data_IF_466400985362
#
_entry.id   IF_466400985362
#
_cell.length_a   1.000
_cell.length_b   1.000
_cell.length_c   1.000
_cell.angle_alpha   90.00
_cell.angle_beta   90.00
_cell.angle_gamma   90.00
#
_symmetry.space_group_name_H-M   'P 1'
#
loop_
_entity.id
_entity.type
_entity.pdbx_description
1 polymer ?
#
# COMPACT_ATOMS: atom_id res chain seq x y z
N UNK A 1 0.60 -9.65 15.60
CA UNK A 1 0.51 -11.46 15.41
C UNK A 1 1.12 -11.61 14.26
N UNK A 2 2.30 -12.58 14.05
CA UNK A 2 2.56 -12.74 12.89
C UNK A 2 1.31 -14.11 12.36
N UNK A 3 0.89 -14.04 10.56
CA UNK A 3 0.06 -14.75 10.17
C UNK A 3 0.67 -16.07 9.82
N UNK A 4 0.08 -17.35 10.41
CA UNK A 4 0.91 -18.86 10.36
C UNK A 4 -0.31 -18.96 9.40
N UNK A 5 0.05 -19.99 8.29
CA UNK A 5 -0.77 -20.58 7.25
C UNK A 5 -0.40 -21.42 7.99
N UNK A 6 -1.33 -22.46 7.92
CA UNK A 6 -1.42 -24.15 8.22
C UNK A 6 -1.08 -24.94 7.10
N UNK A 7 -0.97 -23.89 6.04
CA UNK A 7 -0.37 -25.06 4.51
C UNK A 7 0.23 -23.71 3.42
N UNK A 8 1.06 -24.16 2.33
CA UNK A 8 0.99 -23.24 1.03
C UNK A 8 0.48 -22.00 1.05
N UNK A 9 1.26 -20.78 1.48
CA UNK A 9 0.83 -19.47 1.29
C UNK A 9 -0.09 -19.16 0.28
N UNK A 10 -0.96 -18.63 -0.34
CA UNK A 10 -1.89 -18.34 -1.47
C UNK A 10 -0.95 -17.92 -2.44
N UNK A 11 -1.53 -17.18 -3.62
CA UNK A 11 -0.79 -16.93 -4.42
C UNK A 11 -0.44 -15.58 -4.51
N UNK A 12 -1.54 -14.88 -3.86
CA UNK A 12 -1.81 -13.38 -3.71
C UNK A 12 -2.43 -13.32 -2.55
N UNK A 13 -2.05 -11.91 -1.96
CA UNK A 13 -2.69 -11.49 -0.69
C UNK A 13 -3.52 -10.37 -0.94
N UNK A 14 -4.28 -10.21 -2.21
CA UNK A 14 -4.82 -9.08 -3.22
C UNK A 14 -6.49 -9.03 -2.42
N UNK A 15 -7.10 -8.30 -1.99
CA UNK A 15 -8.24 -8.77 -1.75
C UNK A 15 -9.33 -8.89 -3.04
N UNK A 16 -10.48 -9.85 -3.11
CA UNK A 16 -10.92 -10.22 -3.93
C UNK A 16 -12.40 -10.05 -4.22
N UNK A 17 -13.32 -9.71 -5.37
CA UNK A 17 -14.29 -9.27 -4.98
C UNK A 17 -15.14 -10.30 -4.56
N UNK A 18 -15.82 -10.15 -3.44
CA UNK A 18 -16.38 -11.39 -2.44
C UNK A 18 -15.79 -11.72 -1.23
N UNK A 19 -14.84 -11.25 -1.09
CA UNK A 19 -13.72 -11.68 -0.27
C UNK A 19 -14.61 -10.50 0.90
N UNK A 20 -14.34 -10.58 2.48
CA UNK A 20 -14.54 -9.57 3.78
C UNK A 20 -14.51 -8.42 3.48
N UNK A 21 -15.06 -7.38 3.24
CA UNK A 21 -14.52 -6.11 3.38
C UNK A 21 -13.79 -5.33 4.11
N UNK A 22 -14.35 -5.95 5.37
CA UNK A 22 -13.64 -5.15 6.97
C UNK A 22 -14.35 -4.10 6.80
N UNK A 23 -13.61 -2.68 6.91
CA UNK A 23 -14.12 -1.70 7.37
C UNK A 23 -14.55 -0.43 6.00
N UNK A 24 -13.09 -1.28 4.93
CA UNK A 24 -13.41 -1.10 3.50
C UNK A 24 -14.73 -0.39 3.26
N UNK A 25 -15.13 0.81 2.75
CA UNK A 25 -15.94 1.26 1.70
C UNK A 25 -15.73 1.48 0.35
N UNK A 26 -16.19 1.57 -0.48
CA UNK A 26 -16.19 1.75 -2.07
C UNK A 26 -17.00 2.30 -2.25
N UNK A 27 -16.44 3.31 -3.51
CA UNK A 27 -16.95 4.00 -4.77
C UNK A 27 -16.66 3.22 -6.07
N UNK A 28 -17.38 3.60 -7.21
CA UNK A 28 -17.06 3.95 -8.22
C UNK A 28 -16.88 5.07 -8.84
N UNK A 29 -15.90 5.57 -9.27
CA UNK A 29 -15.63 7.25 -9.59
C UNK A 29 -15.31 6.97 -11.44
N UNK A 30 -15.77 5.94 -11.82
CA UNK A 30 -15.83 6.50 -13.23
C UNK A 30 -14.45 6.07 -14.10
N UNK A 31 -14.64 6.52 -15.11
CA UNK A 31 -13.31 6.21 -16.14
C UNK A 31 -12.45 7.31 -16.12
N UNK A 32 -11.02 6.73 -16.34
CA UNK A 32 -9.30 7.68 -16.51
C UNK A 32 -8.91 7.23 -17.70
N UNK A 33 -8.90 8.48 -18.39
CA UNK A 33 -7.68 8.68 -19.18
C UNK A 33 -6.25 8.71 -18.35
N UNK A 34 -4.76 7.95 -18.81
CA UNK A 34 -4.24 7.87 -18.26
C UNK A 34 -2.61 8.52 -18.83
N UNK A 35 -1.56 9.19 -17.91
CA UNK A 35 -0.69 10.11 -18.22
C UNK A 35 0.33 9.82 -19.01
N UNK A 36 0.46 8.16 -19.16
CA UNK A 36 1.19 7.44 -19.80
C UNK A 36 0.41 6.80 -21.04
N UNK A 37 -0.72 7.39 -21.63
CA UNK A 37 -1.68 6.81 -22.51
C UNK A 37 -2.23 5.31 -22.32
N UNK A 38 -3.78 4.94 -22.55
CA UNK A 38 -4.63 4.04 -22.12
C UNK A 38 -5.86 4.41 -21.23
N UNK A 39 -6.10 3.99 -20.45
CA UNK A 39 -7.35 4.37 -20.06
C UNK A 39 -8.25 3.07 -19.14
N UNK A 40 -8.50 3.41 -18.09
CA UNK A 40 -9.24 2.44 -16.85
C UNK A 40 -11.06 2.83 -17.63
N UNK A 41 -11.52 2.14 -17.92
CA UNK A 41 -13.34 2.23 -18.32
C UNK A 41 -13.96 2.68 -16.94
N UNK A 42 -13.63 1.77 -16.22
CA UNK A 42 -13.63 2.23 -14.51
C UNK A 42 -12.98 1.95 -13.81
N UNK A 43 -13.21 3.36 -12.46
CA UNK A 43 -12.59 3.12 -11.36
C UNK A 43 -12.93 2.85 -10.05
N UNK A 44 -13.04 1.65 -9.27
CA UNK A 44 -13.38 1.52 -8.12
C UNK A 44 -12.24 1.86 -6.77
N UNK A 45 -12.82 2.39 -5.73
CA UNK A 45 -11.58 3.21 -4.48
C UNK A 45 -11.95 2.19 -3.14
N UNK A 46 -11.20 1.52 -2.89
CA UNK A 46 -11.56 1.17 -1.48
C UNK A 46 -11.16 1.85 -0.66
N UNK A 47 -11.90 2.65 0.36
CA UNK A 47 -11.72 3.29 1.01
C UNK A 47 -11.90 3.10 2.73
N UNK A 48 -11.30 3.46 3.46
CA UNK A 48 -11.55 3.73 5.50
C UNK A 48 -11.49 5.25 5.78
N UNK A 49 -12.45 5.39 7.03
CA UNK A 49 -12.59 6.50 7.12
C UNK A 49 -12.49 6.37 8.74
N UNK A 50 -12.10 7.11 9.63
CA UNK A 50 -11.82 7.03 11.24
C UNK A 50 -12.20 8.91 11.64
N UNK A 51 -13.14 8.85 12.46
CA UNK A 51 -14.26 10.08 13.00
C UNK A 51 -14.98 10.56 12.29
N UNK A 52 -15.38 12.03 12.77
CA UNK A 52 -16.78 12.29 11.82
C UNK A 52 -16.01 13.66 11.39
N UNK A 53 -17.01 13.87 9.89
CA UNK A 53 -16.72 14.78 9.48
C UNK A 53 -18.24 15.74 10.06
N UNK A 54 -17.43 17.33 9.94
CA UNK A 54 -17.89 18.44 10.95
C UNK A 54 -18.83 19.01 9.91
N UNK A 55 -19.74 20.29 10.17
CA UNK A 55 -20.57 20.40 9.22
C UNK A 55 -20.19 21.43 8.04
N UNK A 56 -19.03 21.83 7.65
CA UNK A 56 -18.03 22.60 7.18
C UNK A 56 -17.31 22.11 6.61
N UNK A 57 -16.87 20.59 6.59
CA UNK A 57 -15.95 19.58 6.31
C UNK A 57 -14.43 20.17 6.51
N UNK A 58 -14.22 21.49 7.36
CA UNK A 58 -12.73 21.79 7.82
C UNK A 58 -12.00 21.07 8.68
N UNK A 59 -12.61 19.77 9.41
CA UNK A 59 -11.49 18.86 10.38
C UNK A 59 -11.25 17.53 9.55
N UNK A 60 -10.91 17.88 7.71
CA UNK A 60 -10.40 16.48 7.57
C UNK A 60 -9.21 16.62 7.20
N UNK A 61 -8.61 15.16 6.99
CA UNK A 61 -6.97 14.77 7.30
C UNK A 61 -7.08 13.62 6.16
N UNK A 62 -6.00 13.85 5.28
CA UNK A 62 -5.96 12.58 4.15
C UNK A 62 -4.18 12.09 4.48
N UNK A 63 -4.77 10.65 4.86
CA UNK A 63 -3.52 9.90 4.82
C UNK A 63 -3.57 9.02 3.61
N UNK A 64 -1.90 8.84 3.08
CA UNK A 64 -1.58 8.15 1.93
C UNK A 64 -0.52 7.02 2.28
N UNK A 65 -0.73 5.94 2.59
CA UNK A 65 -0.24 4.74 2.09
C UNK A 65 1.20 4.36 1.87
N UNK A 66 1.57 3.50 2.17
CA UNK A 66 3.07 3.49 1.71
C UNK A 66 2.96 2.24 0.38
N UNK A 67 4.13 1.80 -0.06
CA UNK A 67 3.72 0.75 -1.34
C UNK A 67 3.56 -0.68 -0.68
N UNK A 68 3.70 -0.47 0.44
CA UNK A 68 2.99 -1.98 1.28
C UNK A 68 1.95 -1.82 2.24
N UNK A 69 1.28 -0.89 2.48
CA UNK A 69 0.27 -0.10 3.06
C UNK A 69 -0.99 -0.34 2.36
N UNK A 70 -2.05 -0.15 3.12
CA UNK A 70 -3.50 -0.15 2.69
C UNK A 70 -4.68 1.00 3.17
N UNK A 71 -5.55 0.95 3.14
CA UNK A 71 -6.34 2.01 3.51
C UNK A 71 -6.48 1.47 4.89
N UNK A 72 -6.37 0.37 5.51
CA UNK A 72 -6.47 0.10 7.13
C UNK A 72 -5.19 0.20 7.95
N UNK A 73 -5.32 2.18 8.15
CA UNK A 73 -4.10 2.83 8.52
C UNK A 73 -4.54 3.04 10.17
N UNK A 74 -5.62 2.78 10.75
CA UNK A 74 -5.74 2.47 12.22
C UNK A 74 -7.03 1.34 12.53
N UNK A 75 -7.34 0.68 13.77
CA UNK A 75 -7.92 0.05 13.62
C UNK A 75 -7.70 -1.47 14.18
N UNK A 76 -8.19 -2.73 14.91
CA UNK A 76 -7.79 -3.88 14.95
C UNK A 76 -7.76 -4.89 14.19
N UNK A 77 -7.20 -5.91 14.11
CA UNK A 77 -7.21 -7.35 13.36
C UNK A 77 -8.40 -7.60 13.25
N UNK A 78 -9.57 -7.96 12.31
CA UNK A 78 -10.76 -8.35 12.14
C UNK A 78 -10.83 -9.39 11.24
N UNK A 79 -11.79 -9.62 10.95
CA UNK A 79 -12.58 -10.06 9.71
C UNK A 79 -11.88 -9.08 8.50
N UNK A 80 -11.82 -9.33 7.07
CA UNK A 80 -11.70 -8.51 6.54
C UNK A 80 -10.02 -7.99 6.71
N UNK A 81 -9.25 -7.79 7.77
CA UNK A 81 -8.22 -7.09 8.02
C UNK A 81 -7.43 -8.00 8.47
N UNK A 82 -6.22 -8.65 7.95
CA UNK A 82 -4.85 -9.46 8.50
C UNK A 82 -4.74 -9.21 10.03
N UNK A 83 -4.17 -7.71 9.92
CA UNK A 83 -3.35 -6.96 10.87
C UNK A 83 -3.54 -5.94 11.39
N UNK A 84 -3.61 -5.21 12.50
CA UNK A 84 -3.80 -4.30 13.24
C UNK A 84 -3.60 -3.01 12.59
N UNK A 85 -4.25 -1.94 12.13
CA UNK A 85 -4.14 -0.47 11.19
C UNK A 85 -2.07 -0.17 11.31
N UNK A 86 -1.51 0.19 10.17
CA UNK A 86 -0.13 0.46 10.41
C UNK A 86 0.22 1.84 11.06
N UNK A 87 -0.70 2.61 11.42
CA UNK A 87 -0.59 3.68 12.36
C UNK A 87 -1.97 4.01 14.00
N UNK A 88 -2.45 2.42 13.77
CA UNK A 88 -3.26 2.35 15.25
C UNK A 88 -2.85 2.82 16.61
N UNK A 89 -0.92 2.98 16.36
CA UNK A 89 -1.19 3.87 17.61
C UNK A 89 -0.57 5.16 17.51
N UNK A 90 -1.35 5.55 16.33
CA UNK A 90 -0.93 7.47 15.85
C UNK A 90 -2.56 7.94 15.70
N UNK A 91 -3.21 7.37 15.22
CA UNK A 91 -4.80 7.66 14.59
C UNK A 91 -5.85 7.05 15.39
N UNK A 92 -6.21 7.45 16.07
CA UNK A 92 -7.43 7.20 17.08
C UNK A 92 -7.82 8.46 18.40
N UNK A 93 -8.86 7.75 19.05
CA UNK A 93 -9.76 8.68 20.02
C UNK A 93 -8.24 9.54 21.14
N UNK A 94 -7.98 10.49 21.20
CA UNK A 94 -7.11 11.00 22.34
C UNK A 94 -5.84 10.83 21.90
N UNK A 95 -5.48 10.44 20.60
CA UNK A 95 -4.29 9.63 20.20
C UNK A 95 -4.06 11.12 19.08
N UNK A 96 -2.33 11.16 18.48
CA UNK A 96 -1.95 12.40 18.27
C UNK A 96 -2.71 12.76 16.88
N UNK A 97 -3.28 12.07 16.57
CA UNK A 97 -4.36 12.28 15.23
C UNK A 97 -5.70 12.15 15.66
N UNK A 98 -6.36 13.56 17.12
CA UNK A 98 -7.18 12.62 17.40
C UNK A 98 -8.39 12.38 16.39
N UNK A 99 -9.35 11.33 16.60
CA UNK A 99 -10.64 11.03 15.88
C UNK A 99 -11.83 11.45 16.65
N UNK A 100 -11.83 11.96 18.00
CA UNK A 100 -12.61 13.40 18.11
C UNK A 100 -13.02 14.29 17.47
N UNK A 101 -11.59 14.87 17.19
CA UNK A 101 -11.94 16.25 16.21
C UNK A 101 -11.29 16.00 14.69
N UNK A 102 -10.79 14.93 14.62
CA UNK A 102 -10.47 15.31 12.66
C UNK A 102 -11.09 13.71 12.34
N UNK A 103 -11.63 14.06 11.14
CA UNK A 103 -12.07 13.11 10.40
C UNK A 103 -11.22 12.98 8.80
N UNK A 104 -10.53 11.76 9.38
CA UNK A 104 -9.41 10.96 8.81
C UNK A 104 -9.90 9.96 7.47
N UNK A 105 -9.37 10.00 6.22
CA UNK A 105 -10.00 9.20 5.25
C UNK A 105 -8.05 8.46 5.05
N UNK A 106 -8.16 7.38 4.69
CA UNK A 106 -7.10 6.66 3.92
C UNK A 106 -8.04 5.62 2.55
N UNK A 107 -7.31 6.11 1.20
CA UNK A 107 -7.98 5.27 0.42
C UNK A 107 -6.58 4.36 -0.24
N UNK A 108 -7.18 3.14 -0.39
CA UNK A 108 -6.06 2.10 -1.63
C UNK A 108 -5.60 2.83 -2.79
N UNK A 109 -4.58 2.81 -3.03
CA UNK A 109 -3.83 3.58 -3.80
C UNK A 109 -4.90 2.93 -5.48
N UNK A 110 -4.57 3.73 -6.14
CA UNK A 110 -5.08 3.18 -8.06
C UNK A 110 -3.82 2.42 -8.21
N UNK A 111 -3.71 0.91 -8.83
CA UNK A 111 -2.86 0.24 -9.02
C UNK A 111 -2.69 -0.97 -7.91
N UNK A 112 -3.24 -0.83 -7.00
CA UNK A 112 -2.90 -1.41 -5.48
C UNK A 112 -3.86 -2.62 -5.43
N UNK A 113 -3.52 -3.70 -4.12
CA UNK A 113 -4.21 -4.61 -4.33
C UNK A 113 -5.40 -4.85 -3.13
N UNK A 114 -5.77 -4.15 -2.70
CA UNK A 114 -6.36 -3.99 -1.55
C UNK A 114 -8.00 -3.40 -1.69
N UNK A 115 -8.62 -3.81 -2.98
CA UNK A 115 -10.18 -3.23 -3.06
C UNK A 115 -9.76 -1.91 -4.37
N UNK A 116 -8.70 -1.46 -4.81
CA UNK A 116 -9.02 -0.28 -5.32
C UNK A 116 -8.69 -1.08 -6.44
N UNK A 117 -9.05 -0.35 -7.69
CA UNK A 117 -8.68 -0.94 -9.15
C UNK A 117 -7.35 -1.20 -9.52
N UNK A 118 -6.64 -2.34 -9.75
CA UNK A 118 -5.62 -2.82 -10.01
C UNK A 118 -5.99 -4.54 -10.95
N UNK A 119 -4.49 -4.33 -10.83
CA UNK A 119 -3.88 -5.80 -11.60
C UNK A 119 -4.90 -7.02 -11.22
N UNK A 120 -5.03 -7.20 -9.49
CA UNK A 120 -5.92 -8.00 -9.39
C UNK A 120 -7.79 -8.11 -9.61
N UNK A 121 -7.84 -6.76 -9.88
CA UNK A 121 -9.14 -6.56 -10.15
C UNK A 121 -9.50 -6.99 -11.20
N UNK A 122 -11.32 -7.31 -12.10
CA UNK A 122 -11.95 -7.83 -13.34
C UNK A 122 -11.27 -6.66 -14.61
N UNK A 123 -11.20 -7.09 -15.27
CA UNK A 123 -11.15 -5.98 -16.19
C UNK A 123 -12.24 -6.32 -16.92
N UNK A 124 -12.86 -5.46 -18.01
CA UNK A 124 -14.30 -5.59 -18.62
C UNK A 124 -14.68 -6.49 -19.42
N UNK A 125 -13.78 -7.58 -19.55
CA UNK A 125 -14.04 -8.57 -20.21
C UNK A 125 -14.11 -10.09 -19.29
N UNK A 126 -14.28 -9.87 -17.76
CA UNK A 126 -14.31 -10.81 -17.15
C UNK A 126 -13.58 -11.30 -16.34
N UNK A 127 -12.15 -11.03 -17.20
CA UNK A 127 -10.94 -11.84 -16.77
C UNK A 127 -9.88 -10.63 -15.97
N UNK A 128 -9.31 -11.32 -14.88
CA UNK A 128 -8.06 -9.95 -14.26
C UNK A 128 -7.40 -9.54 -15.04
N UNK A 129 -7.01 -8.28 -14.96
CA UNK A 129 -6.19 -7.70 -15.70
C UNK A 129 -4.62 -8.03 -15.65
N UNK A 130 -4.21 -8.38 -14.36
CA UNK A 130 -3.01 -8.88 -14.31
C UNK A 130 -1.88 -8.18 -14.68
N UNK A 131 -1.20 -9.03 -15.80
CA UNK A 131 -0.18 -8.27 -16.92
C UNK A 131 -0.85 -7.35 -17.68
N UNK A 132 -1.90 -7.15 -18.14
CA UNK A 132 -2.73 -6.34 -19.25
C UNK A 132 -2.98 -5.01 -17.99
N UNK A 133 -2.74 -4.97 -17.05
CA UNK A 133 -3.38 -3.50 -16.48
C UNK A 133 -2.33 -2.69 -17.00
N UNK A 134 -3.01 -1.53 -17.71
CA UNK A 134 -1.81 -0.36 -17.77
C UNK A 134 -0.97 0.34 -16.78
N UNK A 135 0.13 1.25 -17.08
CA UNK A 135 1.00 1.66 -16.04
C UNK A 135 0.10 3.29 -15.68
N UNK A 136 -0.18 3.46 -14.33
CA UNK A 136 -0.01 4.27 -13.93
C UNK A 136 0.63 5.25 -12.91
N UNK A 137 1.08 6.48 -13.14
CA UNK A 137 1.66 7.23 -12.46
C UNK A 137 1.22 7.95 -11.07
N UNK A 138 2.50 8.79 -10.74
CA UNK A 138 1.43 8.99 -9.18
C UNK A 138 0.94 10.46 -9.34
N UNK A 139 0.59 10.82 -10.85
CA UNK A 139 -0.21 12.19 -11.09
C UNK A 139 -1.78 11.30 -11.26
N UNK A 140 -1.82 10.10 -12.05
CA UNK A 140 -3.02 9.48 -12.35
C UNK A 140 -3.57 8.88 -10.96
N UNK A 141 -2.77 8.54 -9.78
CA UNK A 141 -3.03 8.15 -8.70
C UNK A 141 -4.00 9.42 -7.72
N UNK A 142 -3.11 10.57 -7.64
CA UNK A 142 -3.91 11.71 -7.24
C UNK A 142 -5.04 12.35 -8.02
N UNK A 143 -5.45 12.29 -9.06
CA UNK A 143 -6.05 12.49 -9.76
C UNK A 143 -7.37 11.70 -9.26
N UNK A 144 -7.25 10.05 -9.38
CA UNK A 144 -8.37 9.61 -8.44
C UNK A 144 -8.75 9.73 -7.33
N UNK A 145 -7.80 10.56 -6.07
CA UNK A 145 -7.86 11.00 -4.95
C UNK A 145 -8.49 11.97 -4.99
N UNK A 146 -8.20 12.95 -6.00
CA UNK A 146 -9.06 13.85 -6.24
C UNK A 146 -10.58 13.99 -6.29
N UNK A 147 -10.62 12.25 -7.34
CA UNK A 147 -12.74 12.48 -7.33
C UNK A 147 -13.04 11.99 -6.32
N UNK A 148 -12.39 11.26 -5.21
CA UNK A 148 -12.80 10.23 -4.11
C UNK A 148 -13.11 11.92 -3.54
N UNK A 149 -12.13 13.29 -3.31
CA UNK A 149 -12.32 14.25 -2.32
C UNK A 149 -13.70 15.06 -2.86
N UNK A 150 -13.77 15.10 -4.09
CA UNK A 150 -14.99 15.51 -4.43
C UNK A 150 -16.39 14.44 -3.82
N UNK A 151 -16.21 13.26 -3.83
CA UNK A 151 -17.18 12.92 -3.75
C UNK A 151 -17.59 12.63 -2.38
N UNK A 152 -16.68 12.83 -1.27
CA UNK A 152 -16.59 12.65 0.78
C UNK A 152 -17.67 14.40 0.41
N UNK A 153 -17.18 15.43 -0.78
CA UNK A 153 -17.71 16.75 -0.71
C UNK A 153 -16.98 17.55 0.74
N UNK A 154 -15.94 17.12 0.28
CA UNK A 154 -14.32 17.78 1.18
C UNK A 154 -14.12 18.78 0.26
N UNK A 155 -13.90 20.11 0.36
CA UNK A 155 -13.40 21.25 -0.49
C UNK A 155 -12.02 21.30 -0.33
N UNK A 156 -11.58 21.13 0.81
CA UNK A 156 -9.90 21.52 1.33
C UNK A 156 -9.58 20.38 2.49
N UNK A 157 -8.74 19.80 2.89
CA UNK A 157 -8.29 19.10 3.54
C UNK A 157 -7.17 20.05 4.44
N UNK A 158 -7.28 19.61 5.92
CA UNK A 158 -6.71 20.35 6.75
C UNK A 158 -5.43 20.12 6.77
N UNK A 159 -5.09 18.72 6.33
CA UNK A 159 -3.35 18.40 6.11
C UNK A 159 -3.67 16.88 5.20
N UNK A 160 -2.66 16.40 4.38
CA UNK A 160 -2.71 15.57 3.86
C UNK A 160 -1.40 14.96 4.11
N UNK A 161 -0.87 13.92 4.68
CA UNK A 161 0.39 13.10 5.31
C UNK A 161 0.19 12.37 4.20
N UNK A 162 1.49 11.41 4.23
CA UNK A 162 2.09 10.34 3.77
C UNK A 162 3.59 10.23 3.69
N UNK A 163 3.72 8.90 3.98
CA UNK A 163 5.42 8.45 3.90
C UNK A 163 5.76 7.42 2.92
N UNK A 164 7.10 7.44 2.51
CA UNK A 164 7.58 6.71 1.13
C UNK A 164 6.67 6.93 -0.06
N UNK A 165 5.88 6.12 -0.89
CA UNK A 165 5.08 6.16 -2.16
C UNK A 165 3.98 7.08 -1.54
N UNK A 166 3.41 7.24 -0.40
CA UNK A 166 2.62 8.12 -0.16
C UNK A 166 3.15 9.95 0.13
N UNK A 167 4.14 9.38 0.79
CA UNK A 167 4.87 11.21 0.45
C UNK A 167 4.69 11.69 -0.78
N UNK A 168 5.46 10.95 -2.26
CA UNK A 168 5.44 11.36 -3.04
C UNK A 168 3.97 11.76 -3.51
N UNK A 169 3.04 11.13 -3.67
CA UNK A 169 1.31 11.57 -3.55
C UNK A 169 0.81 13.02 -2.96
N UNK A 170 1.47 12.98 -1.68
CA UNK A 170 1.27 14.22 -0.51
C UNK A 170 2.19 15.42 -1.61
N UNK A 171 3.54 14.75 -2.39
CA UNK A 171 4.12 16.35 -2.97
C UNK A 171 3.45 16.62 -4.25
N UNK A 172 2.96 15.53 -4.97
CA UNK A 172 1.58 15.87 -6.25
C UNK A 172 0.56 16.68 -6.01
N UNK A 173 0.04 16.06 -4.80
CA UNK A 173 -1.62 16.93 -4.07
C UNK A 173 -1.03 18.61 -4.20
N UNK A 174 0.15 18.67 -3.33
CA UNK A 174 0.89 20.12 -3.22
C UNK A 174 1.26 20.84 -4.53
N UNK A 175 1.83 20.10 -5.74
CA UNK A 175 1.52 20.86 -7.15
C UNK A 175 0.20 20.90 -7.54
N UNK A 176 -0.33 19.98 -7.87
CA UNK A 176 -1.35 19.79 -8.44
C UNK A 176 -2.61 20.45 -8.09
N UNK A 177 -3.02 20.63 -6.99
CA UNK A 177 -4.08 21.23 -5.78
C UNK A 177 -3.64 21.36 -5.24
N UNK A 178 -2.62 22.60 -5.13
CA UNK A 178 -2.31 23.43 -3.96
C UNK A 178 -3.66 24.04 -3.40
N UNK A 179 -4.78 24.41 -3.77
CA UNK A 179 -6.11 25.43 -2.96
C UNK A 179 -6.40 24.33 -2.69
N UNK A 180 -6.57 23.24 -2.81
CA UNK A 180 -7.49 21.94 -1.85
C UNK A 180 -6.41 21.55 -0.80
N UNK A 181 -5.61 22.13 -0.44
CA UNK A 181 -4.79 21.36 1.31
C UNK A 181 -4.43 22.75 2.11
N UNK A 182 -4.65 22.75 3.22
CA UNK A 182 -3.73 23.46 3.86
C UNK A 182 -2.30 23.43 4.47
N UNK A 183 -1.91 22.19 4.69
CA UNK A 183 -1.07 21.56 5.10
C UNK A 183 -0.49 20.48 4.44
N UNK A 184 0.46 19.91 4.03
CA UNK A 184 1.32 18.56 3.83
C UNK A 184 2.46 18.08 4.39
N UNK A 185 2.50 17.24 5.08
CA UNK A 185 3.32 16.52 5.94
C UNK A 185 4.29 15.13 4.57
N UNK A 186 5.16 15.55 4.34
CA UNK A 186 5.94 14.47 3.57
C UNK A 186 7.34 13.84 4.33
N UNK A 187 7.21 12.38 4.51
CA UNK A 187 7.61 11.28 5.57
C UNK A 187 8.89 10.67 4.81
N UNK A 188 9.85 10.77 5.15
CA UNK A 188 11.00 9.77 4.54
C UNK A 188 10.50 9.41 2.72
N UNK A 189 10.48 10.81 2.52
CA UNK A 189 10.29 10.75 0.67
C UNK A 189 10.88 11.63 -0.22
N UNK A 190 10.78 11.83 -1.03
CA UNK A 190 11.33 12.92 -2.16
C UNK A 190 10.97 13.15 -3.07
N UNK A 191 10.49 14.46 -3.85
CA UNK A 191 10.16 14.20 -4.98
C UNK A 191 11.05 13.87 -6.03
N UNK A 192 11.85 13.34 -6.26
CA UNK A 192 12.66 12.87 -7.31
C UNK A 192 13.70 11.67 -6.71
N UNK A 193 13.59 10.03 -7.22
CA UNK A 193 14.09 8.99 -7.21
C UNK A 193 15.59 9.24 -7.58
N UNK A 194 16.54 8.46 -6.52
CA UNK A 194 18.14 8.94 -6.78
C UNK A 194 18.35 7.63 -7.34
N UNK A 195 19.58 8.28 -8.44
CA UNK A 195 20.39 6.47 -8.77
C UNK A 195 20.26 5.35 -7.78
N UNK A 196 20.72 5.19 -6.86
CA UNK A 196 20.86 4.71 -5.63
C UNK A 196 19.45 3.72 -5.67
N UNK A 197 18.31 4.57 -5.20
CA UNK A 197 17.11 4.26 -5.12
C UNK A 197 16.75 3.54 -5.91
N UNK A 198 16.89 4.01 -7.92
CA UNK A 198 16.46 3.74 -9.17
C UNK A 198 16.95 1.98 -8.91
N UNK A 199 18.50 2.26 -8.32
CA UNK A 199 19.23 0.85 -8.78
C UNK A 199 18.59 -0.51 -8.12
N UNK A 200 18.28 0.27 -6.53
CA UNK A 200 17.62 -0.79 -5.60
C UNK A 200 16.56 -1.20 -6.16
N UNK A 201 15.28 -0.37 -6.58
CA UNK A 201 14.06 -1.02 -7.35
C UNK A 201 14.07 -1.64 -8.30
N UNK A 202 15.11 -1.84 -9.56
CA UNK A 202 15.54 -2.57 -10.42
C UNK A 202 16.16 -3.61 -9.84
N UNK A 203 16.56 -4.20 -8.53
CA UNK A 203 17.34 -5.23 -7.90
C UNK A 203 15.90 -5.87 -7.64
N UNK A 204 15.08 -5.32 -7.36
CA UNK A 204 13.92 -5.89 -6.23
C UNK A 204 13.31 -6.22 -7.39
N UNK A 205 12.61 -5.58 -8.49
CA UNK A 205 11.45 -5.93 -9.65
C UNK A 205 12.40 -7.27 -10.49
N UNK A 206 13.70 -6.98 -10.91
CA UNK A 206 14.38 -8.26 -11.48
C UNK A 206 14.41 -9.39 -10.67
N UNK A 207 14.40 -9.65 -9.13
CA UNK A 207 14.19 -10.36 -8.07
C UNK A 207 12.94 -11.42 -8.40
N UNK A 208 11.67 -10.80 -8.41
CA UNK A 208 10.33 -10.98 -8.85
C UNK A 208 10.36 -11.99 -9.99
N UNK A 209 11.06 -10.57 -10.73
CA UNK A 209 10.52 -11.61 -12.50
C UNK A 209 11.59 -12.94 -12.79
N UNK A 210 12.29 -12.68 -12.05
CA UNK A 210 13.12 -13.91 -12.21
C UNK A 210 12.98 -15.29 -11.48
N UNK A 211 11.84 -15.08 -10.66
CA UNK A 211 11.21 -16.41 -10.22
C UNK A 211 9.92 -16.88 -11.55
N UNK A 212 10.66 -18.13 -11.33
CA UNK A 212 10.12 -19.70 -12.13
C UNK A 212 8.42 -19.28 -12.14
N UNK A 213 7.76 -18.78 -11.24
CA UNK A 213 6.24 -18.87 -11.05
C UNK A 213 5.97 -17.42 -10.84
N UNK A 214 6.34 -16.73 -11.70
CA UNK A 214 6.39 -15.35 -12.10
C UNK A 214 4.77 -14.92 -13.35
N UNK A 215 5.24 -15.70 -14.26
CA UNK A 215 4.49 -16.23 -15.09
C UNK A 215 4.17 -14.91 -15.81
N UNK A 216 5.39 -13.56 -16.02
CA UNK A 216 5.29 -12.64 -16.84
C UNK A 216 3.89 -11.66 -15.72
N UNK A 217 3.43 -11.81 -14.69
CA UNK A 217 2.69 -11.41 -14.26
C UNK A 217 1.40 -11.78 -13.69
N UNK A 218 0.80 -12.67 -14.59
CA UNK A 218 -0.04 -13.90 -14.87
C UNK A 218 -0.12 -14.72 -13.81
N UNK A 219 -0.13 -14.85 -12.59
CA UNK A 219 -0.17 -16.18 -11.20
C UNK A 219 -1.23 -16.37 -10.50
N UNK A 220 -2.41 -15.40 -10.53
CA UNK A 220 -3.51 -14.78 -10.07
C UNK A 220 -3.89 -16.29 -10.01
N UNK A 221 -4.55 -16.78 -10.89
CA UNK A 221 -5.48 -18.05 -11.15
C UNK A 221 -4.62 -19.35 -10.32
N UNK A 222 -3.18 -19.52 -10.49
CA UNK A 222 -2.56 -20.73 -9.98
C UNK A 222 -2.65 -21.02 -8.73
N UNK A 223 -2.55 -22.06 -8.14
CA UNK A 223 -2.98 -22.71 -7.03
C UNK A 223 -2.28 -22.14 -5.63
N UNK A 224 -2.27 -22.08 -4.26
CA UNK A 224 -1.63 -21.88 -3.26
C UNK A 224 -0.14 -22.55 -3.45
N UNK A 225 0.93 -21.53 -2.77
CA UNK A 225 2.32 -22.23 -2.93
C UNK A 225 2.85 -21.99 -4.27
N UNK A 226 1.91 -21.49 -5.39
CA UNK A 226 2.42 -21.71 -6.88
C UNK A 226 2.43 -20.09 -7.34
N UNK A 227 3.01 -19.26 -6.46
CA UNK A 227 2.88 -17.87 -6.86
C UNK A 227 4.53 -17.56 -6.81
N UNK A 228 4.73 -16.33 -7.32
CA UNK A 228 6.74 -15.81 -6.92
C UNK A 228 7.06 -15.40 -6.05
N UNK A 229 7.07 -16.12 -4.98
CA UNK A 229 7.10 -16.44 -3.43
C UNK A 229 8.53 -16.10 -3.01
N UNK A 230 9.55 -16.99 -3.68
CA UNK A 230 10.91 -16.76 -3.93
C UNK A 230 11.16 -15.50 -4.10
N UNK A 231 10.90 -15.14 -5.30
CA UNK A 231 11.47 -13.95 -5.53
C UNK A 231 10.98 -12.67 -5.14
N UNK A 232 9.62 -12.52 -4.49
CA UNK A 232 9.24 -11.75 -3.43
C UNK A 232 10.12 -11.77 -1.99
N UNK A 233 10.57 -12.80 -2.04
CA UNK A 233 11.17 -12.96 -0.87
C UNK A 233 12.36 -12.66 -0.93
N UNK A 234 13.39 -12.48 -1.62
CA UNK A 234 14.56 -12.06 -2.37
C UNK A 234 14.32 -10.35 -2.33
N UNK A 235 13.20 -10.01 -3.00
CA UNK A 235 13.31 -8.71 -2.96
C UNK A 235 12.62 -7.92 -1.65
N UNK A 236 11.71 -8.57 -0.80
CA UNK A 236 11.69 -8.00 0.40
C UNK A 236 12.90 -7.92 1.36
N UNK A 237 14.41 -8.97 1.06
CA UNK A 237 15.19 -8.66 2.01
C UNK A 237 16.03 -7.61 1.51
N UNK A 238 16.01 -7.09 0.08
CA UNK A 238 16.82 -6.05 -0.36
C UNK A 238 15.99 -4.89 0.05
N UNK A 239 14.51 -4.71 0.45
CA UNK A 239 13.79 -3.91 0.85
C UNK A 239 14.45 -3.33 2.35
N UNK A 240 14.18 -4.21 3.57
CA UNK A 240 14.71 -4.53 4.88
C UNK A 240 16.20 -4.34 5.16
N UNK A 241 17.20 -3.93 3.81
CA UNK A 241 18.20 -3.57 4.32
C UNK A 241 18.47 -2.15 3.95
N UNK A 242 17.68 -1.60 3.11
CA UNK A 242 17.51 -0.19 2.93
C UNK A 242 16.84 0.52 3.73
N UNK A 243 15.94 0.02 5.06
CA UNK A 243 15.64 0.49 5.86
C UNK A 243 16.33 0.50 6.81
N UNK A 244 17.52 0.01 7.13
CA UNK A 244 18.03 -0.51 8.52
C UNK A 244 19.70 0.48 8.36
N UNK A 245 20.06 0.64 9.28
CA UNK A 245 21.81 1.15 9.08
C UNK A 245 22.49 -0.06 9.60
N UNK A 246 23.87 -0.38 9.43
CA UNK A 246 24.48 -1.46 9.44
C UNK A 246 24.45 -2.02 11.04
N UNK A 247 24.40 -0.52 11.79
CA UNK A 247 24.35 -0.54 13.62
C UNK A 247 23.04 -1.41 14.18
N UNK A 248 22.10 -0.76 13.32
CA UNK A 248 20.75 -1.22 13.81
C UNK A 248 20.60 -3.06 13.18
N UNK A 249 20.99 -3.32 12.76
CA UNK A 249 21.08 -4.77 12.40
C UNK A 249 22.10 -5.76 12.98
N UNK A 250 23.14 -5.10 13.63
CA UNK A 250 24.02 -5.30 14.12
C UNK A 250 23.69 -5.42 15.64
N UNK A 251 22.88 -4.61 16.47
CA UNK A 251 22.72 -4.71 17.76
C UNK A 251 21.38 -6.04 17.56
N UNK A 252 20.08 -5.97 16.60
CA UNK A 252 19.12 -6.78 16.62
C UNK A 252 19.49 -8.20 16.00
N UNK A 253 20.58 -8.56 15.55
CA UNK A 253 20.24 -9.43 14.73
C UNK A 253 21.71 -10.08 15.05
N UNK A 254 22.67 -9.44 15.48
CA UNK A 254 24.03 -9.73 15.66
C UNK A 254 24.78 -10.90 14.78
N UNK A 255 25.78 -11.86 15.36
CA UNK A 255 25.73 -12.77 14.39
C UNK A 255 25.57 -13.98 14.69
N UNK A 256 24.85 -14.73 15.99
CA UNK A 256 24.00 -15.39 16.44
C UNK A 256 23.12 -16.26 15.52
N UNK A 257 23.12 -17.32 15.10
CA UNK A 257 21.71 -18.02 14.94
C UNK A 257 20.56 -17.50 15.01
N UNK A 258 19.55 -17.45 14.51
CA UNK A 258 18.38 -17.30 15.03
C UNK A 258 17.48 -18.68 14.98
N UNK A 259 16.84 -18.67 16.00
CA UNK A 259 15.61 -19.42 16.43
C UNK A 259 16.14 -21.33 15.81
N UNK A 260 17.21 -21.26 16.08
CA UNK A 260 17.05 -22.81 15.30
C UNK A 260 17.52 -22.71 13.75
N UNK A 261 18.00 -21.74 13.44
CA UNK A 261 18.97 -22.25 11.64
C UNK A 261 20.12 -22.49 11.72
N UNK A 262 20.06 -23.33 10.61
CA UNK A 262 21.27 -23.99 10.28
C UNK A 262 22.09 -22.81 9.63
N UNK A 263 23.52 -22.54 10.55
CA UNK A 263 24.43 -21.53 10.10
C UNK A 263 25.32 -21.53 8.93
N UNK A 264 25.30 -22.61 8.03
CA UNK A 264 25.15 -22.64 6.51
C UNK A 264 23.90 -22.56 5.69
N UNK A 265 22.58 -22.69 6.26
CA UNK A 265 21.24 -22.29 5.25
C UNK A 265 21.00 -20.61 5.57
N UNK A 266 21.55 -19.88 6.65
CA UNK A 266 20.86 -19.11 6.99
C UNK A 266 20.20 -18.27 6.48
N UNK A 267 18.42 -18.89 6.80
CA UNK A 267 17.32 -17.89 6.62
C UNK A 267 17.11 -16.96 7.68
N UNK A 268 18.10 -15.92 7.69
CA UNK A 268 18.12 -14.51 7.96
C UNK A 268 17.13 -13.93 8.53
N UNK A 269 16.24 -14.21 7.83
CA UNK A 269 14.68 -13.56 7.26
C UNK A 269 13.06 -13.89 8.53
N UNK A 270 13.34 -15.44 8.67
CA UNK A 270 11.95 -15.50 9.84
C UNK A 270 12.31 -14.97 10.83
N UNK A 271 13.38 -14.56 11.27
CA UNK A 271 12.87 -13.22 12.68
C UNK A 271 12.45 -11.95 12.36
N UNK A 272 13.15 -11.20 11.11
CA UNK A 272 12.75 -10.11 10.73
C UNK A 272 11.07 -9.50 9.90
N UNK A 273 10.87 -11.14 9.72
CA UNK A 273 9.12 -10.50 9.44
C UNK A 273 7.98 -10.40 10.53
N UNK A 274 8.77 -11.24 11.99
CA UNK A 274 8.12 -11.42 13.12
C UNK A 274 7.61 -10.55 13.88
N UNK A 275 8.25 -9.24 13.41
CA UNK A 275 8.69 -8.24 14.18
C UNK A 275 7.72 -6.87 13.88
N UNK A 276 6.08 -6.95 13.48
CA UNK A 276 5.28 -6.18 13.53
C UNK A 276 4.26 -6.12 14.06
#
# INVERSE_FOLDING_TARGET
MAISYSGPPPVTGAWQEGDHPGQRKFVELGAIELELGGSLPEVKVAYETFGKLNSNSSNAIYIEHALTGDSHAAGLDTDGHLTRGWWDGLIGPGLAINTNEWFVVCANVLGGCQGTTGPSSLAPNGDRWGSTFPRVTVSDQVEIEKRLTDYLKIEKWASIMGGSMGGMRVLEWAVEYPNRINSAFVIASAPRSSADQIATQSAQISAIKSDPKWRDGDYYEAKAGDGPHVGLGIARRFAQLTYRSETELDVRFGRDNQDGEDPYSRNFWKSATRSR
#
